data_IF_535261878875
#
_entry.id   IF_535261878875
#
_cell.length_a   1.000
_cell.length_b   1.000
_cell.length_c   1.000
_cell.angle_alpha   90.00
_cell.angle_beta   90.00
_cell.angle_gamma   90.00
#
_symmetry.space_group_name_H-M   'P 1'
#
loop_
_entity.id
_entity.type
_entity.pdbx_description
1 polymer ?
#
# COMPACT_ATOMS: atom_id res chain seq x y z
N UNK A 1 35.65 60.34 -5.35
CA UNK A 1 35.49 58.98 -5.73
C UNK A 1 34.56 59.31 -6.69
N UNK A 2 34.96 58.43 -8.12
CA UNK A 2 34.35 58.73 -9.13
C UNK A 2 33.20 57.70 -8.90
N UNK A 3 31.83 58.48 -9.69
CA UNK A 3 30.83 57.23 -10.57
C UNK A 3 30.91 56.51 -11.07
N UNK A 4 32.29 56.52 -11.62
CA UNK A 4 32.64 55.25 -12.49
C UNK A 4 33.06 53.94 -11.52
N UNK A 5 33.70 54.28 -10.30
CA UNK A 5 33.81 53.27 -8.83
C UNK A 5 32.92 53.20 -8.05
N UNK A 6 31.58 53.62 -8.33
CA UNK A 6 30.46 53.29 -7.48
C UNK A 6 29.39 51.90 -8.51
N UNK A 7 29.38 52.46 -9.64
CA UNK A 7 29.07 51.74 -10.76
C UNK A 7 29.98 50.04 -10.70
N UNK A 8 31.19 50.32 -10.97
CA UNK A 8 31.94 49.18 -11.06
C UNK A 8 31.36 48.17 -9.05
N UNK A 9 31.45 48.87 -8.35
CA UNK A 9 31.35 47.82 -6.74
C UNK A 9 29.75 47.38 -7.03
N UNK A 10 28.99 47.81 -7.74
CA UNK A 10 27.32 47.88 -7.78
C UNK A 10 27.50 46.56 -8.93
N UNK A 11 27.79 46.63 -10.16
CA UNK A 11 27.89 45.82 -10.68
C UNK A 11 28.41 44.27 -10.31
N UNK A 12 30.09 44.38 -9.63
CA UNK A 12 30.54 43.34 -8.86
C UNK A 12 29.41 42.76 -7.81
N UNK A 13 28.91 43.60 -7.15
CA UNK A 13 28.02 42.65 -5.88
C UNK A 13 27.03 42.28 -6.80
N UNK A 14 26.44 43.08 -8.10
CA UNK A 14 25.03 41.84 -8.70
C UNK A 14 25.59 40.47 -9.41
N UNK A 15 27.06 40.72 -9.97
CA UNK A 15 27.95 39.87 -10.53
C UNK A 15 27.61 38.33 -9.26
N UNK A 16 28.31 38.90 -7.91
CA UNK A 16 28.35 37.70 -6.87
C UNK A 16 26.75 37.34 -6.45
N UNK A 17 26.13 38.03 -6.51
CA UNK A 17 25.10 37.94 -6.01
C UNK A 17 24.07 36.88 -7.16
N UNK A 18 24.71 37.14 -8.33
CA UNK A 18 24.21 36.13 -9.80
C UNK A 18 25.14 34.87 -9.85
N UNK A 19 26.31 34.77 -9.42
CA UNK A 19 26.97 33.92 -9.52
C UNK A 19 26.60 33.08 -8.05
N UNK A 20 26.21 33.24 -6.91
CA UNK A 20 25.71 32.99 -5.56
C UNK A 20 24.25 32.24 -6.35
N UNK A 21 23.72 32.72 -6.81
CA UNK A 21 22.42 32.25 -7.25
C UNK A 21 22.40 31.27 -8.23
N UNK A 22 23.51 31.19 -8.93
CA UNK A 22 23.28 30.24 -9.88
C UNK A 22 24.40 28.24 -9.16
N UNK A 23 24.95 28.99 -8.11
CA UNK A 23 25.13 27.64 -7.12
C UNK A 23 24.25 27.16 -6.77
N UNK A 24 23.10 26.57 -8.03
CA UNK A 24 21.90 25.47 -7.83
C UNK A 24 22.76 24.16 -6.35
N UNK A 25 22.43 24.83 -5.17
CA UNK A 25 22.66 23.30 -4.37
C UNK A 25 22.47 22.19 -4.49
N UNK A 26 22.83 21.29 -4.84
CA UNK A 26 23.43 19.95 -5.56
C UNK A 26 22.61 18.96 -4.37
N UNK A 27 20.95 18.70 -4.75
CA UNK A 27 20.67 18.02 -3.75
C UNK A 27 21.21 16.39 -3.89
N UNK A 28 20.99 15.96 -2.88
CA UNK A 28 21.32 14.68 -2.28
C UNK A 28 20.83 13.78 -3.63
N UNK A 29 21.30 12.85 -3.93
CA UNK A 29 21.36 11.89 -4.72
C UNK A 29 20.22 10.46 -4.31
N UNK A 30 19.78 10.95 -2.86
CA UNK A 30 18.89 10.27 -2.20
C UNK A 30 17.25 11.01 -2.24
N UNK A 31 17.82 12.01 -2.66
CA UNK A 31 16.48 13.15 -2.43
C UNK A 31 15.76 13.17 -3.79
N UNK A 32 14.45 12.29 -3.73
CA UNK A 32 13.23 11.84 -4.51
C UNK A 32 12.66 13.66 -4.92
N UNK A 33 12.70 14.52 -4.08
CA UNK A 33 11.79 15.54 -4.33
C UNK A 33 12.70 16.70 -3.78
N UNK A 34 13.04 17.79 -4.28
CA UNK A 34 14.03 18.90 -4.20
C UNK A 34 13.70 20.27 -4.33
N UNK A 35 13.81 21.17 -3.51
CA UNK A 35 13.49 22.74 -3.76
C UNK A 35 14.33 23.49 -3.06
N UNK A 36 14.74 24.61 -3.52
CA UNK A 36 15.91 25.79 -3.65
C UNK A 36 17.04 24.94 -2.66
N UNK A 37 17.60 23.54 -2.98
CA UNK A 37 18.60 22.82 -2.37
C UNK A 37 18.29 21.95 -1.26
N UNK A 38 17.08 22.19 -0.44
CA UNK A 38 16.07 21.19 0.55
C UNK A 38 15.82 19.74 0.08
N UNK A 39 16.15 18.72 0.81
CA UNK A 39 15.27 17.77 0.33
C UNK A 39 13.46 17.84 0.98
N UNK A 40 12.67 17.20 0.05
CA UNK A 40 11.22 17.38 0.50
C UNK A 40 10.53 16.11 0.87
N UNK A 41 11.55 14.72 -0.10
CA UNK A 41 11.29 13.36 0.24
C UNK A 41 11.83 12.73 -0.83
N UNK A 42 11.87 11.19 0.28
CA UNK A 42 13.30 10.79 -0.05
C UNK A 42 12.94 9.53 -1.04
N UNK A 43 14.36 9.02 -1.76
CA UNK A 43 13.83 7.76 -2.41
C UNK A 43 13.84 6.46 -1.37
N UNK A 44 12.98 5.54 -1.88
CA UNK A 44 12.67 4.25 -0.87
C UNK A 44 13.96 4.01 -0.25
N UNK A 45 14.23 3.13 0.97
CA UNK A 45 14.98 2.78 1.61
C UNK A 45 15.59 4.23 2.48
N UNK A 46 14.89 5.42 2.27
CA UNK A 46 15.82 6.60 3.17
C UNK A 46 14.78 7.46 3.95
N UNK A 47 14.99 7.95 4.81
CA UNK A 47 14.04 8.83 5.53
C UNK A 47 14.32 10.33 5.83
N UNK A 48 13.48 10.59 5.83
CA UNK A 48 13.82 12.32 5.45
C UNK A 48 14.54 12.76 7.84
N UNK A 49 16.01 13.32 7.57
CA UNK A 49 16.30 14.02 8.53
C UNK A 49 17.11 15.46 8.45
N UNK A 50 15.90 15.68 9.04
CA UNK A 50 16.00 17.80 8.87
C UNK A 50 15.82 17.70 7.41
N UNK A 51 16.64 18.07 6.03
CA UNK A 51 17.31 18.14 5.23
C UNK A 51 17.68 17.57 4.35
N UNK A 52 18.18 16.03 4.95
CA UNK A 52 19.05 15.32 3.94
C UNK A 52 18.46 13.80 4.29
N UNK A 53 18.52 13.20 3.70
CA UNK A 53 18.17 11.65 3.39
C UNK A 53 19.26 10.69 3.63
N UNK A 54 18.62 10.18 4.92
CA UNK A 54 19.28 9.31 5.74
C UNK A 54 18.81 7.41 5.58
N UNK A 55 19.62 6.83 5.08
CA UNK A 55 19.25 5.72 4.91
C UNK A 55 18.38 4.52 5.96
N UNK A 56 17.68 3.90 5.75
CA UNK A 56 16.76 3.33 6.80
C UNK A 56 17.99 1.97 7.46
N UNK A 57 18.34 2.47 8.48
CA UNK A 57 19.29 1.32 9.39
C UNK A 57 18.35 -0.25 9.54
N UNK A 58 17.15 -0.41 9.24
CA UNK A 58 16.60 -1.73 9.27
C UNK A 58 16.69 -2.47 8.38
N UNK A 59 17.30 -3.86 8.62
CA UNK A 59 17.61 -4.49 7.23
C UNK A 59 16.14 -5.05 7.05
N UNK A 60 16.06 -4.95 5.28
CA UNK A 60 15.05 -5.31 4.37
C UNK A 60 13.56 -4.81 5.01
N UNK A 61 13.58 -3.50 4.86
CA UNK A 61 12.90 -2.44 5.42
C UNK A 61 12.53 -1.74 4.20
N UNK A 62 11.41 -1.61 3.48
CA UNK A 62 11.36 -0.82 2.05
C UNK A 62 11.36 0.58 2.64
N UNK A 63 10.26 0.78 3.70
CA UNK A 63 10.34 2.62 4.24
C UNK A 63 10.11 3.14 5.51
N UNK A 64 10.93 3.83 6.16
CA UNK A 64 11.01 4.01 7.31
C UNK A 64 11.04 5.51 7.47
N UNK A 65 10.46 6.29 8.67
CA UNK A 65 9.72 7.70 9.06
C UNK A 65 11.31 8.24 10.06
N UNK A 66 12.04 7.17 10.69
CA UNK A 66 13.11 7.85 11.32
C UNK A 66 14.17 6.81 11.55
N UNK A 67 15.09 6.69 12.48
CA UNK A 67 16.05 6.20 12.87
C UNK A 67 15.74 4.49 13.66
N UNK A 68 15.83 3.64 13.18
CA UNK A 68 15.02 2.12 13.57
C UNK A 68 13.81 2.19 13.25
N UNK A 69 12.86 3.12 12.51
CA UNK A 69 11.27 2.91 12.73
C UNK A 69 11.13 2.71 11.22
N UNK A 70 11.04 1.21 11.19
CA UNK A 70 10.28 0.82 9.80
C UNK A 70 8.89 1.06 9.70
N UNK A 71 7.67 1.14 8.42
CA UNK A 71 6.11 1.42 8.11
C UNK A 71 6.07 0.24 6.99
N UNK A 72 7.36 0.11 6.76
CA UNK A 72 6.99 -1.44 5.61
C UNK A 72 7.88 -1.77 5.16
N UNK A 73 8.03 -3.46 4.64
CA UNK A 73 8.91 -4.44 4.21
C UNK A 73 9.18 -4.45 3.00
N UNK A 74 10.60 -5.21 2.90
CA UNK A 74 10.62 -5.80 1.87
C UNK A 74 9.42 -6.94 0.98
N UNK A 75 9.20 -7.27 -0.24
CA UNK A 75 8.56 -8.19 -0.41
C UNK A 75 8.61 -9.58 0.38
N UNK A 76 8.25 -10.58 1.06
CA UNK A 76 8.25 -12.05 1.99
C UNK A 76 8.86 -11.43 3.33
N UNK A 77 8.91 -10.04 3.54
CA UNK A 77 9.01 -9.56 5.32
C UNK A 77 7.44 -9.43 5.84
N UNK A 78 7.58 -9.43 6.85
CA UNK A 78 6.35 -8.58 7.46
C UNK A 78 6.85 -7.74 8.56
N UNK A 79 6.11 -6.67 9.08
CA UNK A 79 6.38 -5.68 10.13
C UNK A 79 6.15 -6.52 11.20
N UNK A 80 7.03 -6.46 12.00
CA UNK A 80 7.08 -6.69 13.76
C UNK A 80 7.22 -5.99 14.37
N UNK A 81 6.60 -5.40 15.03
CA UNK A 81 7.11 -4.47 16.46
C UNK A 81 7.14 -5.54 17.35
N UNK A 82 8.54 -5.42 17.73
CA UNK A 82 9.03 -6.36 18.28
C UNK A 82 9.08 -5.22 19.74
N UNK A 83 7.86 -6.37 20.62
CA UNK A 83 8.05 -6.17 21.98
C UNK A 83 8.83 -7.47 22.24
N UNK A 84 10.19 -7.68 22.54
CA UNK A 84 10.78 -9.03 22.57
C UNK A 84 11.39 -8.54 23.82
N UNK A 85 10.34 -10.04 24.37
CA UNK A 85 11.31 -11.00 25.25
C UNK A 85 11.94 -11.65 25.16
N UNK A 86 12.78 -11.70 24.12
CA UNK A 86 14.12 -12.56 23.87
C UNK A 86 15.17 -11.15 23.69
N UNK A 87 15.24 -9.85 23.21
CA UNK A 87 16.36 -9.43 22.94
C UNK A 87 16.69 -8.55 24.34
N UNK A 88 18.20 -9.00 24.81
CA UNK A 88 18.62 -7.83 25.73
C UNK A 88 19.44 -7.04 25.01
N UNK A 89 18.44 -6.25 24.64
CA UNK A 89 19.05 -5.01 24.26
C UNK A 89 17.42 -3.08 24.57
N UNK A 90 17.75 -3.27 25.71
CA UNK A 90 16.64 -1.89 26.02
C UNK A 90 16.97 -1.16 25.07
N UNK A 91 15.93 -0.37 24.08
CA UNK A 91 15.83 1.06 23.47
C UNK A 91 14.51 0.75 23.13
N UNK A 92 13.88 1.33 23.71
CA UNK A 92 12.22 1.46 23.68
C UNK A 92 12.27 2.97 22.63
N UNK A 93 12.11 2.14 21.54
CA UNK A 93 11.15 2.82 20.39
C UNK A 93 10.38 1.51 19.72
N UNK A 94 8.89 1.33 19.28
CA UNK A 94 8.74 0.43 18.64
C UNK A 94 8.82 0.30 17.21
N UNK A 95 10.11 0.08 16.93
CA UNK A 95 11.31 -0.15 15.72
C UNK A 95 10.71 -1.54 14.89
N UNK A 96 9.95 -1.35 14.40
CA UNK A 96 9.21 -2.08 13.62
C UNK A 96 10.38 -3.04 12.83
N UNK A 97 10.73 -3.90 12.94
CA UNK A 97 11.62 -4.96 12.46
C UNK A 97 10.72 -5.95 11.25
N UNK A 98 11.50 -5.87 10.13
CA UNK A 98 10.89 -6.29 8.84
C UNK A 98 11.62 -8.50 9.26
N UNK A 99 10.62 -9.08 9.79
CA UNK A 99 10.62 -10.53 9.91
C UNK A 99 10.40 -11.30 8.80
N UNK A 100 11.17 -12.42 8.31
CA UNK A 100 10.62 -13.30 7.00
C UNK A 100 9.54 -13.84 7.46
N UNK A 101 8.83 -14.50 6.78
CA UNK A 101 7.30 -14.69 6.50
C UNK A 101 7.40 -16.71 6.92
N UNK A 102 8.71 -16.76 6.24
CA UNK A 102 9.27 -18.43 6.17
C UNK A 102 9.49 -18.89 7.32
N UNK A 103 10.49 -18.04 7.97
CA UNK A 103 10.93 -18.26 9.38
C UNK A 103 9.87 -19.53 10.55
N UNK A 104 8.76 -18.40 10.27
CA UNK A 104 7.61 -19.05 11.24
C UNK A 104 6.65 -19.96 11.12
N UNK A 105 6.90 -21.44 11.39
CA UNK A 105 6.32 -22.04 11.48
C UNK A 105 5.34 -21.91 12.42
N UNK A 106 3.77 -21.38 11.44
CA UNK A 106 2.54 -21.20 11.88
C UNK A 106 2.31 -22.44 12.35
N UNK A 107 1.60 -22.62 14.18
CA UNK A 107 0.77 -23.85 14.25
C UNK A 107 -0.49 -24.05 13.84
N UNK A 108 -1.23 -22.61 13.16
CA UNK A 108 -2.52 -22.90 12.40
C UNK A 108 -1.91 -23.28 11.30
N UNK A 109 -2.53 -23.98 10.50
CA UNK A 109 -2.60 -25.04 9.33
C UNK A 109 -3.37 -23.89 7.86
N UNK A 110 -4.54 -23.07 8.67
CA UNK A 110 -5.15 -22.35 7.97
C UNK A 110 -4.47 -20.72 7.85
N UNK A 111 -3.28 -20.57 8.71
CA UNK A 111 -3.04 -19.45 8.47
C UNK A 111 -1.72 -19.79 7.18
N UNK A 112 -1.31 -18.29 6.47
CA UNK A 112 -0.52 -17.68 5.20
C UNK A 112 0.77 -17.33 6.25
N UNK A 113 0.42 -16.36 7.10
CA UNK A 113 1.52 -15.61 7.64
C UNK A 113 1.57 -15.17 9.13
N UNK A 114 2.24 -15.68 10.00
CA UNK A 114 2.16 -15.36 11.27
C UNK A 114 3.45 -14.80 11.59
N UNK A 115 3.33 -13.94 12.64
CA UNK A 115 4.16 -13.27 13.53
C UNK A 115 4.37 -13.91 14.95
N UNK A 116 5.25 -14.99 14.83
CA UNK A 116 5.21 -15.77 16.48
C UNK A 116 4.19 -16.87 16.03
N UNK A 117 3.82 -17.13 16.95
CA UNK A 117 2.30 -17.62 16.92
C UNK A 117 0.80 -17.26 16.55
N UNK A 118 1.28 -15.75 15.87
CA UNK A 118 -0.16 -15.22 16.33
C UNK A 118 -0.15 -15.01 14.70
N UNK A 119 -1.22 -15.75 14.08
CA UNK A 119 -1.70 -15.36 12.76
C UNK A 119 -1.93 -14.06 12.01
N UNK A 120 -1.67 -13.51 11.08
CA UNK A 120 -1.87 -12.08 10.61
C UNK A 120 -2.08 -11.85 8.90
N UNK A 121 -1.95 -13.18 8.80
CA UNK A 121 -2.52 -13.10 7.35
C UNK A 121 -3.33 -14.75 6.96
N UNK A 122 -4.63 -15.09 6.72
CA UNK A 122 -4.89 -16.33 6.43
C UNK A 122 -5.15 -16.81 5.23
N UNK A 123 -5.35 -18.08 5.14
CA UNK A 123 -5.57 -18.48 3.79
C UNK A 123 -7.02 -18.15 3.06
N UNK A 124 -7.29 -18.18 1.98
CA UNK A 124 -8.75 -18.32 1.00
C UNK A 124 -9.94 -18.71 1.94
N UNK A 125 -11.04 -18.19 2.46
CA UNK A 125 -12.21 -18.47 3.29
C UNK A 125 -11.82 -17.98 4.39
N UNK A 126 -10.55 -17.86 5.43
CA UNK A 126 -10.62 -17.43 6.20
C UNK A 126 -10.43 -15.73 6.74
N UNK A 127 -10.48 -15.48 7.80
CA UNK A 127 -10.23 -14.33 8.14
C UNK A 127 -9.29 -14.43 9.61
N UNK A 128 -8.27 -13.55 9.81
CA UNK A 128 -7.51 -13.11 11.52
C UNK A 128 -8.18 -12.51 12.42
N UNK A 129 -8.77 -13.53 13.38
CA UNK A 129 -9.29 -13.37 14.41
C UNK A 129 -8.41 -13.79 15.98
N UNK A 130 -8.02 -12.81 16.97
CA UNK A 130 -7.03 -13.00 17.47
C UNK A 130 -5.77 -13.82 17.75
N UNK A 131 -5.74 -14.05 16.45
CA UNK A 131 -4.13 -14.73 16.12
C UNK A 131 -4.65 -16.08 15.07
N UNK A 132 -5.63 -16.33 15.38
CA UNK A 132 -6.12 -17.68 14.67
C UNK A 132 -7.00 -16.92 13.64
N UNK A 133 -7.29 -18.20 12.64
CA UNK A 133 -8.11 -18.03 11.00
C UNK A 133 -9.45 -18.81 11.41
N UNK A 134 -10.67 -18.08 11.25
CA UNK A 134 -11.76 -17.99 11.37
C UNK A 134 -12.25 -18.24 10.23
N UNK A 135 -13.20 -19.22 10.17
CA UNK A 135 -14.12 -19.03 8.59
C UNK A 135 -14.62 -18.38 8.30
N UNK A 136 -14.68 -17.36 7.17
CA UNK A 136 -15.46 -16.66 6.40
C UNK A 136 -16.64 -16.61 6.73
N UNK A 137 -17.26 -18.14 6.93
CA UNK A 137 -19.08 -18.75 6.50
C UNK A 137 -19.51 -18.26 5.68
N UNK A 138 -19.35 -18.32 4.27
CA UNK A 138 -19.20 -17.35 3.61
C UNK A 138 -19.42 -18.34 2.26
N UNK A 139 -20.42 -18.67 0.96
CA UNK A 139 -19.92 -19.46 0.39
C UNK A 139 -19.52 -18.83 -0.75
N UNK A 140 -18.14 -19.45 -1.38
CA UNK A 140 -17.36 -18.84 -2.54
C UNK A 140 -16.70 -17.42 -2.24
N UNK A 141 -16.82 -17.23 -0.93
CA UNK A 141 -15.92 -15.78 -0.60
C UNK A 141 -14.20 -16.16 -0.48
N UNK A 142 -13.45 -15.30 -0.90
CA UNK A 142 -11.86 -16.06 -0.54
C UNK A 142 -11.46 -14.77 0.72
N UNK A 143 -11.76 -13.62 0.41
CA UNK A 143 -11.89 -12.85 1.75
C UNK A 143 -12.84 -12.15 2.40
N UNK A 144 -12.78 -12.18 4.11
CA UNK A 144 -13.44 -11.51 4.45
C UNK A 144 -13.39 -10.63 5.80
N UNK A 145 -14.27 -9.71 6.12
CA UNK A 145 -13.50 -8.74 7.06
C UNK A 145 -13.97 -9.57 8.69
N UNK A 146 -15.49 -9.94 8.62
CA UNK A 146 -15.65 -11.25 9.23
C UNK A 146 -16.48 -11.92 9.09
N UNK A 147 -16.85 -13.16 9.89
CA UNK A 147 -17.59 -13.81 9.58
C UNK A 147 -19.01 -13.06 8.47
N UNK A 148 -19.73 -14.02 7.56
CA UNK A 148 -20.48 -13.17 6.63
C UNK A 148 -20.74 -11.79 5.86
N UNK A 149 -19.49 -11.22 6.21
CA UNK A 149 -19.05 -10.07 5.87
C UNK A 149 -17.92 -10.55 4.71
N UNK A 150 -18.09 -10.86 3.10
CA UNK A 150 -17.49 -11.30 2.24
C UNK A 150 -16.90 -10.01 1.57
N UNK A 151 -15.55 -9.51 1.71
CA UNK A 151 -14.99 -8.46 0.44
C UNK A 151 -14.35 -8.64 -0.66
N UNK A 152 -13.64 -10.12 -0.89
CA UNK A 152 -13.23 -10.92 -1.93
C UNK A 152 -14.06 -12.19 -2.45
N UNK A 153 -14.82 -12.09 -3.63
CA UNK A 153 -15.00 -13.45 -4.15
C UNK A 153 -13.67 -14.45 -4.72
N UNK A 154 -13.87 -15.34 -4.77
CA UNK A 154 -13.78 -16.60 -5.30
C UNK A 154 -13.61 -15.84 -6.94
N UNK A 155 -12.34 -16.82 -7.29
CA UNK A 155 -12.36 -16.18 -8.94
C UNK A 155 -13.64 -17.24 -9.73
N UNK A 156 -13.90 -16.49 -10.91
CA UNK A 156 -15.42 -16.72 -11.51
C UNK A 156 -16.57 -16.31 -10.13
N UNK A 157 -16.57 -15.71 -9.40
CA UNK A 157 -17.79 -15.06 -8.20
C UNK A 157 -17.13 -13.10 -8.40
N UNK A 158 -18.89 -12.80 -8.41
CA UNK A 158 -18.87 -11.25 -7.99
C UNK A 158 -19.85 -11.16 -6.89
N UNK A 159 -19.19 -10.36 -6.32
CA UNK A 159 -20.30 -9.36 -5.08
C UNK A 159 -21.43 -8.75 -5.37
N UNK A 160 -22.50 -9.15 -4.70
CA UNK A 160 -23.74 -8.94 -5.02
C UNK A 160 -23.75 -8.00 -3.64
N UNK A 161 -23.42 -6.70 -3.68
CA UNK A 161 -24.13 -5.91 -2.51
C UNK A 161 -25.42 -6.01 -2.08
N UNK A 162 -25.69 -6.10 -0.57
CA UNK A 162 -27.03 -6.20 0.09
C UNK A 162 -27.81 -5.20 -0.13
N UNK A 163 -29.16 -5.59 -0.88
CA UNK A 163 -30.08 -4.10 -1.17
C UNK A 163 -30.51 -3.23 0.09
N UNK A 164 -29.89 -3.40 1.41
CA UNK A 164 -30.67 -3.12 2.09
C UNK A 164 -29.26 -1.75 2.83
N UNK A 165 -28.33 -1.29 1.98
CA UNK A 165 -26.90 -0.55 2.67
C UNK A 165 -28.34 1.29 2.13
N UNK A 166 -29.18 1.24 3.18
CA UNK A 166 -29.41 2.94 2.91
C UNK A 166 -28.48 4.07 2.49
N UNK A 167 -28.47 4.73 1.76
CA UNK A 167 -28.04 6.08 1.03
C UNK A 167 -27.01 6.66 1.88
N UNK A 168 -26.24 6.30 2.36
CA UNK A 168 -25.11 7.16 3.23
C UNK A 168 -23.70 7.00 2.43
N UNK A 169 -23.30 7.62 1.57
CA UNK A 169 -21.48 8.43 1.51
C UNK A 169 -20.09 7.27 1.86
N UNK A 170 -20.52 5.98 1.93
CA UNK A 170 -19.59 5.14 2.11
C UNK A 170 -19.77 3.52 1.38
N UNK A 171 -18.69 3.17 0.80
CA UNK A 171 -18.38 1.87 0.22
C UNK A 171 -18.61 0.94 0.89
N UNK A 172 -19.39 0.35 1.64
CA UNK A 172 -19.62 -0.92 1.87
C UNK A 172 -19.51 -2.12 0.82
N UNK A 173 -18.27 -2.43 0.01
CA UNK A 173 -18.25 -2.99 -0.63
C UNK A 173 -17.96 -4.61 -0.49
N UNK A 174 -19.02 -4.78 0.71
CA UNK A 174 -19.08 -6.45 1.26
C UNK A 174 -20.97 -7.20 0.83
N UNK A 175 -21.06 -8.39 0.54
CA UNK A 175 -21.95 -9.04 0.11
C UNK A 175 -21.98 -10.26 0.02
N UNK A 176 -22.61 -11.25 -0.61
CA UNK A 176 -22.75 -12.82 -0.96
C UNK A 176 -22.28 -12.81 -2.32
N UNK A 177 -21.49 -13.61 -2.59
CA UNK A 177 -20.90 -14.01 -3.86
C UNK A 177 -21.63 -14.94 -4.59
N UNK A 178 -21.90 -14.55 -5.74
CA UNK A 178 -22.80 -14.72 -6.94
C UNK A 178 -22.28 -15.09 -7.86
N UNK A 179 -22.49 -16.42 -8.81
CA UNK A 179 -22.12 -16.67 -9.97
C UNK A 179 -21.61 -15.61 -10.91
N UNK A 180 -20.27 -14.93 -11.27
CA UNK A 180 -20.46 -14.28 -12.44
C UNK A 180 -20.69 -13.98 -13.69
N UNK A 181 -20.70 -15.23 -14.09
CA UNK A 181 -21.73 -15.92 -15.18
C UNK A 181 -22.98 -15.77 -15.24
N UNK A 182 -23.71 -15.45 -14.22
CA UNK A 182 -25.09 -15.24 -14.07
C UNK A 182 -25.50 -13.45 -14.02
N UNK A 183 -24.68 -12.66 -13.85
CA UNK A 183 -24.83 -11.25 -13.99
C UNK A 183 -25.12 -10.88 -15.12
N UNK A 184 -23.94 -11.42 -16.60
CA UNK A 184 -24.24 -11.16 -17.83
C UNK A 184 -25.46 -12.06 -18.65
N UNK A 185 -26.31 -12.21 -17.33
CA UNK A 185 -27.60 -12.97 -18.07
C UNK A 185 -29.05 -12.40 -18.38
N UNK A 186 -28.98 -11.12 -17.93
CA UNK A 186 -30.20 -10.46 -18.67
C UNK A 186 -30.00 -9.50 -19.53
N UNK A 187 -29.08 -9.24 -20.20
CA UNK A 187 -29.22 -8.67 -21.70
C UNK A 187 -28.34 -9.26 -22.46
N UNK A 188 -28.03 -10.13 -22.59
CA UNK A 188 -26.84 -10.68 -23.61
C UNK A 188 -28.11 -12.09 -24.23
N UNK A 189 -28.69 -12.79 -23.40
CA UNK A 189 -29.35 -13.63 -23.97
C UNK A 189 -30.70 -13.27 -24.65
N UNK A 190 -30.94 -12.44 -24.57
CA UNK A 190 -32.50 -11.89 -25.28
C UNK A 190 -32.38 -11.14 -27.08
N UNK A 191 -30.81 -10.61 -26.89
CA UNK A 191 -30.81 -10.04 -28.27
C UNK A 191 -29.90 -11.06 -29.28
N UNK A 192 -29.68 -12.23 -28.97
CA UNK A 192 -29.25 -13.24 -29.85
C UNK A 192 -30.39 -14.08 -30.39
N UNK A 193 -31.12 -14.05 -29.90
CA UNK A 193 -32.66 -14.76 -30.15
C UNK A 193 -33.75 -13.98 -31.08
N UNK A 194 -33.61 -12.90 -30.94
CA UNK A 194 -34.30 -11.30 -31.45
C UNK A 194 -33.80 -11.03 -32.83
N UNK A 195 -32.30 -11.75 -33.16
CA UNK A 195 -31.45 -11.03 -34.30
C UNK A 195 -32.15 -12.35 -34.95
N UNK A 196 -32.00 -13.82 -34.36
CA UNK A 196 -32.19 -14.81 -35.49
C UNK A 196 -33.58 -15.00 -36.19
N UNK A 197 -34.86 -14.36 -35.18
CA UNK A 197 -36.04 -14.61 -35.53
C UNK A 197 -36.52 -13.37 -36.45
N UNK A 198 -35.56 -12.24 -36.16
CA UNK A 198 -35.53 -11.11 -37.23
C UNK A 198 -35.25 -11.58 -38.81
N UNK A 199 -33.85 -12.57 -39.09
CA UNK A 199 -33.63 -12.93 -40.04
C UNK A 199 -34.40 -14.00 -40.72
N UNK A 200 -35.17 -15.16 -39.69
CA UNK A 200 -36.07 -15.83 -40.71
C UNK A 200 -37.44 -15.32 -41.12
N UNK A 201 -38.06 -13.97 -40.55
CA UNK A 201 -39.01 -13.77 -40.68
C UNK A 201 -39.01 -12.35 -42.13
N UNK A 202 -37.54 -12.21 -42.54
CA UNK A 202 -37.16 -11.45 -43.91
C UNK A 202 -36.55 -12.50 -45.17
N UNK A 203 -36.68 -13.63 -45.16
CA UNK A 203 -36.42 -14.83 -45.67
C UNK A 203 -37.82 -15.75 -46.66
N UNK A 204 -39.21 -14.89 -46.25
CA UNK A 204 -40.34 -15.13 -47.15
C UNK A 204 -40.91 -13.77 -47.92
#
# INVERSE_FOLDING_TARGET
MSRVFRRLLLAAAVAAAVLACTARAACDAQCETCEFGFCMGCNTGYYLSGQTCTACPVERCRECVAFGVCTSCMDGYILSFLNDDDSKTSSSLAKGACKSTVEWKCSDTRCKNCVGNRCVECKDGYYPTNGTCTSCNTANCAQCEIAGRCITCKHGYRIKLASNATSDSGLNDFGECIDGARVTGAVGAAALVAVVAVLTMLAW
#
